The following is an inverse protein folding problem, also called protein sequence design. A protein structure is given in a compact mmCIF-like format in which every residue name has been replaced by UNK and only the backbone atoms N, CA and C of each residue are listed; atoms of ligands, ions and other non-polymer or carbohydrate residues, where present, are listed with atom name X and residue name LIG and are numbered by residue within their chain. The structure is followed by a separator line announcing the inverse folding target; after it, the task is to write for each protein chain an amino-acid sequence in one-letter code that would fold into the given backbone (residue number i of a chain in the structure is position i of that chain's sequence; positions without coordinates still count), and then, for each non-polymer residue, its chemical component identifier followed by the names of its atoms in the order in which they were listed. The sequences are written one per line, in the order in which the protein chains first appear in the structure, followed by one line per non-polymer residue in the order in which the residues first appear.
data_IF_263613268145
#
_entry.id   IF_263613268145
#
_cell.length_a   1.000
_cell.length_b   1.000
_cell.length_c   1.000
_cell.angle_alpha   90.00
_cell.angle_beta   90.00
_cell.angle_gamma   90.00
#
_symmetry.space_group_name_H-M   'P 1'
#
loop_
_entity.id
_entity.type
_entity.pdbx_description
1 polymer ?
#
# COMPACT_ATOMS: atom_id res chain seq x y z
N UNK A 1 16.36 -0.29 14.32
CA UNK A 1 16.53 1.10 13.49
C UNK A 1 17.81 -0.05 12.60
N UNK A 2 17.23 0.68 10.92
CA UNK A 2 18.72 -0.25 10.18
C UNK A 2 19.73 1.31 9.89
N UNK A 3 20.66 0.33 9.80
CA UNK A 3 22.19 1.12 9.81
C UNK A 3 23.17 0.29 8.78
N UNK A 4 23.44 1.44 7.65
CA UNK A 4 24.47 0.69 6.61
C UNK A 4 25.35 1.68 6.32
N UNK A 5 26.52 1.52 5.64
CA UNK A 5 28.18 2.25 5.37
C UNK A 5 27.65 2.54 3.98
N UNK A 6 26.43 1.43 3.63
CA UNK A 6 26.07 1.91 1.86
C UNK A 6 24.73 3.01 1.35
N UNK A 7 24.37 3.41 0.56
CA UNK A 7 23.88 4.62 0.45
C UNK A 7 22.12 4.23 0.07
N UNK A 8 21.46 2.70 0.49
CA UNK A 8 20.89 2.47 0.10
C UNK A 8 20.27 0.98 1.28
N UNK A 9 18.94 0.51 1.77
CA UNK A 9 18.79 -0.96 1.65
C UNK A 9 18.10 -1.37 0.55
N UNK A 10 18.61 -2.68 0.11
CA UNK A 10 17.70 -3.62 -0.72
C UNK A 10 16.64 -4.02 -0.22
N UNK A 11 15.48 -3.79 -0.89
CA UNK A 11 13.97 -3.96 -0.77
C UNK A 11 13.15 -2.77 0.41
N UNK A 12 13.91 -1.62 0.38
CA UNK A 12 13.48 -0.16 1.20
C UNK A 12 13.24 0.82 0.08
N UNK A 13 12.35 1.19 0.22
CA UNK A 13 12.42 2.68 -0.16
C UNK A 13 12.68 4.16 0.76
N UNK A 14 13.60 5.15 0.25
CA UNK A 14 13.91 6.27 0.77
C UNK A 14 12.66 7.09 0.80
N UNK A 15 12.04 7.33 1.80
CA UNK A 15 10.63 8.35 2.07
C UNK A 15 11.19 9.55 2.33
N UNK A 16 12.27 10.15 3.19
CA UNK A 16 12.59 11.07 3.13
C UNK A 16 14.09 11.30 3.28
N UNK A 17 14.74 12.51 3.60
CA UNK A 17 16.21 12.28 3.65
C UNK A 17 16.03 13.39 5.03
N UNK A 18 16.48 13.51 6.35
CA UNK A 18 15.78 14.44 7.56
C UNK A 18 17.05 15.29 7.86
N UNK A 19 17.99 14.84 8.08
CA UNK A 19 19.42 15.38 8.01
C UNK A 19 20.82 14.25 7.94
N UNK A 20 21.96 15.56 7.95
CA UNK A 20 23.03 14.84 7.64
C UNK A 20 23.91 14.99 9.32
N UNK A 21 23.71 13.46 10.35
CA UNK A 21 23.79 13.74 11.77
C UNK A 21 25.62 13.13 12.23
N UNK A 22 25.85 13.96 12.96
CA UNK A 22 27.35 13.49 13.12
C UNK A 22 26.99 13.36 14.85
N UNK A 23 28.21 12.27 15.84
CA UNK A 23 28.42 11.83 16.63
C UNK A 23 29.81 11.91 16.91
N UNK A 24 30.85 12.45 18.23
CA UNK A 24 31.98 12.08 18.27
C UNK A 24 32.01 11.61 19.83
N UNK A 25 32.85 10.62 19.70
CA UNK A 25 33.21 10.44 21.35
C UNK A 25 34.76 10.31 21.70
N UNK A 26 34.56 11.06 22.82
CA UNK A 26 36.10 10.91 23.47
C UNK A 26 36.55 10.08 24.65
N UNK A 27 37.87 9.27 23.80
CA UNK A 27 38.56 8.11 24.53
C UNK A 27 39.64 8.82 24.90
N UNK A 28 39.71 9.36 26.77
CA UNK A 28 40.89 9.97 27.57
C UNK A 28 41.76 9.11 27.92
N UNK A 29 42.94 10.35 28.45
CA UNK A 29 44.46 9.41 28.45
C UNK A 29 44.79 8.21 29.01
N UNK A 30 44.03 7.77 29.93
CA UNK A 30 44.55 6.46 29.90
C UNK A 30 44.08 5.23 29.50
N UNK A 31 44.24 5.13 28.03
CA UNK A 31 44.58 4.64 26.78
C UNK A 31 46.16 4.50 26.36
N UNK A 32 46.63 5.33 26.10
CA UNK A 32 48.10 6.02 26.09
C UNK A 32 48.74 5.19 26.92
N UNK A 33 48.78 5.90 27.88
CA UNK A 33 49.41 5.80 29.64
C UNK A 33 49.12 4.05 30.23
N UNK A 34 48.56 3.40 29.81
CA UNK A 34 48.25 1.99 29.98
C UNK A 34 48.88 1.28 29.24
N UNK A 35 49.77 1.53 27.75
CA UNK A 35 49.51 0.97 26.66
C UNK A 35 51.21 1.22 26.56
N UNK A 36 52.33 1.95 26.62
CA UNK A 36 53.36 2.13 26.69
C UNK A 36 54.23 1.14 27.73
N UNK A 37 53.70 0.80 28.36
CA UNK A 37 54.16 -0.70 29.30
C UNK A 37 54.29 -1.79 28.72
N UNK A 38 52.74 -2.30 27.56
CA UNK A 38 52.90 -3.22 27.21
C UNK A 38 53.03 -3.61 25.68
N UNK A 39 53.65 -2.56 24.67
CA UNK A 39 54.23 -2.41 23.50
C UNK A 39 55.65 -3.00 23.96
N UNK A 40 56.34 -3.62 24.53
CA UNK A 40 57.87 -3.78 24.43
C UNK A 40 57.93 -5.40 23.95
N UNK A 41 56.46 -5.76 23.87
CA UNK A 41 56.55 -7.23 23.47
C UNK A 41 55.62 -7.52 21.87
N UNK A 42 56.48 -7.07 20.77
CA UNK A 42 56.05 -7.23 19.26
C UNK A 42 56.08 -8.26 18.85
N UNK A 43 54.67 -9.11 19.03
CA UNK A 43 54.27 -10.56 18.54
C UNK A 43 52.89 -10.02 17.87
N UNK A 44 52.33 -10.41 17.13
CA UNK A 44 50.84 -9.89 16.23
C UNK A 44 49.64 -10.44 16.89
N UNK A 45 49.11 -10.67 17.90
CA UNK A 45 48.33 -10.65 18.91
C UNK A 45 48.11 -9.76 19.71
N UNK A 46 46.25 -10.18 18.88
CA UNK A 46 45.44 -8.53 19.40
C UNK A 46 45.06 -8.03 21.01
N UNK A 47 45.54 -6.83 20.78
CA UNK A 47 46.01 -6.11 22.31
C UNK A 47 44.65 -6.18 23.03
N UNK A 48 43.94 -7.00 23.65
CA UNK A 48 42.56 -7.13 24.13
C UNK A 48 42.01 -5.80 24.79
N UNK A 49 43.20 -4.97 25.20
CA UNK A 49 42.24 -4.03 26.40
C UNK A 49 42.53 -2.44 25.17
N UNK A 50 43.22 -2.21 24.02
CA UNK A 50 43.25 -0.96 23.05
C UNK A 50 41.96 -1.05 22.14
N UNK A 51 41.75 -2.30 21.63
CA UNK A 51 40.18 -3.16 21.58
C UNK A 51 39.56 -2.87 21.76
N UNK A 52 39.71 -3.32 22.82
CA UNK A 52 38.20 -3.23 23.99
C UNK A 52 38.09 -1.71 23.83
N UNK A 53 38.35 -0.75 23.84
CA UNK A 53 38.85 0.50 24.15
C UNK A 53 38.23 1.06 22.95
N UNK A 54 38.55 1.23 21.81
CA UNK A 54 38.45 1.52 20.93
C UNK A 54 36.82 0.63 20.03
N UNK A 55 36.69 -0.19 20.48
CA UNK A 55 34.60 -1.00 20.49
C UNK A 55 34.04 0.25 21.26
N UNK A 56 34.28 0.47 22.62
CA UNK A 56 33.49 0.58 22.93
C UNK A 56 32.85 2.08 22.55
N UNK A 57 34.49 3.03 22.70
CA UNK A 57 33.85 4.18 21.92
C UNK A 57 33.42 4.14 20.58
N UNK A 58 33.93 3.29 19.32
CA UNK A 58 32.69 2.94 18.26
C UNK A 58 31.30 2.77 18.68
N UNK A 59 31.03 1.43 19.56
CA UNK A 59 29.94 0.80 19.65
C UNK A 59 28.86 2.17 20.28
N UNK A 60 29.93 3.29 21.27
CA UNK A 60 29.05 4.63 21.92
C UNK A 60 28.48 5.74 20.67
N UNK A 61 29.81 5.84 20.12
CA UNK A 61 29.54 7.19 18.70
C UNK A 61 27.99 6.82 17.67
N UNK A 62 28.06 5.45 17.66
CA UNK A 62 27.00 4.64 17.09
C UNK A 62 25.43 4.40 17.49
N UNK A 63 25.54 4.23 19.18
CA UNK A 63 24.46 4.51 19.54
C UNK A 63 24.03 5.69 19.34
N UNK A 64 24.66 6.96 20.19
CA UNK A 64 24.18 8.15 19.72
C UNK A 64 23.78 8.63 18.61
N UNK A 65 24.76 8.13 17.14
CA UNK A 65 24.11 8.98 16.23
C UNK A 65 22.55 7.98 15.71
N UNK A 66 22.19 6.95 16.46
CA UNK A 66 20.82 6.19 16.52
C UNK A 66 19.54 7.13 17.34
N UNK A 67 20.42 7.49 18.28
CA UNK A 67 19.72 8.47 19.09
C UNK A 67 19.19 9.84 18.25
N UNK A 68 19.98 10.37 17.92
CA UNK A 68 19.93 11.37 17.13
C UNK A 68 18.95 11.42 15.71
N UNK A 69 19.50 9.92 14.79
CA UNK A 69 18.44 9.71 14.05
C UNK A 69 17.02 9.69 14.50
N UNK A 70 16.50 8.67 15.70
CA UNK A 70 15.40 8.95 16.45
C UNK A 70 14.97 10.39 16.62
N UNK A 71 15.41 11.31 17.32
CA UNK A 71 15.18 12.64 17.43
C UNK A 71 14.41 13.08 16.30
N UNK A 72 14.95 12.81 15.04
CA UNK A 72 14.08 13.61 13.39
C UNK A 72 13.61 12.77 13.50
N UNK A 73 12.62 11.60 14.15
CA UNK A 73 11.78 10.66 13.50
C UNK A 73 12.40 9.56 12.31
N UNK A 74 13.76 9.87 12.12
CA UNK A 74 14.08 8.71 11.35
C UNK A 74 13.81 7.43 11.84
N UNK A 75 14.11 6.47 11.28
CA UNK A 75 13.71 4.87 11.41
C UNK A 75 14.91 4.12 10.90
N UNK A 76 16.13 4.15 10.00
CA UNK A 76 17.29 4.05 9.51
C UNK A 76 18.34 5.41 9.49
N UNK A 77 19.41 4.62 8.89
CA UNK A 77 20.73 6.02 8.92
C UNK A 77 21.61 5.23 7.07
N UNK A 78 21.84 5.87 6.66
CA UNK A 78 22.82 5.45 5.33
C UNK A 78 24.28 5.87 5.37
N UNK A 79 24.74 6.06 4.71
CA UNK A 79 26.26 6.55 4.35
C UNK A 79 26.74 6.25 5.88
N UNK A 80 27.20 5.54 6.20
CA UNK A 80 27.73 5.57 7.70
C UNK A 80 29.43 5.94 8.01
N UNK A 81 30.04 6.87 8.10
CA UNK A 81 31.73 6.92 7.91
C UNK A 81 31.70 6.48 9.59
N UNK A 82 32.93 6.36 9.76
CA UNK A 82 33.92 6.33 10.78
C UNK A 82 35.26 6.31 11.34
N UNK A 83 35.31 7.75 11.50
CA UNK A 83 36.46 7.72 11.70
C UNK A 83 37.52 8.06 13.45
N UNK A 84 38.47 7.46 12.95
CA UNK A 84 39.49 7.76 14.32
C UNK A 84 40.42 8.65 14.11
N UNK A 85 40.47 9.58 14.85
CA UNK A 85 41.57 11.19 15.20
C UNK A 85 41.92 11.03 16.38
N UNK A 86 43.14 11.33 16.37
CA UNK A 86 43.81 12.23 17.74
C UNK A 86 43.92 13.41 17.79
N UNK A 87 43.46 13.96 18.98
CA UNK A 87 43.25 15.38 19.94
C UNK A 87 44.13 15.38 20.93
N UNK A 88 45.63 15.68 20.25
CA UNK A 88 46.86 15.66 20.96
C UNK A 88 47.22 14.73 21.34
N UNK A 89 48.39 14.82 22.21
CA UNK A 89 49.13 13.18 22.88
C UNK A 89 48.42 12.20 23.01
N UNK A 90 47.54 12.04 23.53
CA UNK A 90 47.04 11.35 25.03
C UNK A 90 45.25 11.04 24.84
N UNK A 91 44.85 11.86 23.56
CA UNK A 91 43.24 11.61 22.89
C UNK A 91 42.77 11.39 22.22
N UNK A 92 42.05 10.32 21.98
CA UNK A 92 41.44 9.71 20.88
C UNK A 92 39.81 9.74 20.86
N UNK A 93 39.45 10.78 19.57
CA UNK A 93 38.18 10.89 18.90
C UNK A 93 37.64 9.79 18.02
N UNK A 94 36.38 9.18 18.29
CA UNK A 94 35.88 8.28 17.61
C UNK A 94 34.68 9.31 16.45
N UNK A 95 34.49 9.40 15.84
CA UNK A 95 33.63 10.34 15.36
C UNK A 95 32.89 9.56 14.09
N UNK A 96 31.21 9.26 14.34
CA UNK A 96 30.46 9.14 13.34
C UNK A 96 29.87 9.40 12.42
N UNK A 97 29.43 9.71 11.48
CA UNK A 97 28.79 10.55 10.65
C UNK A 97 27.87 9.76 9.61
N UNK A 98 26.85 9.86 9.26
CA UNK A 98 26.11 9.27 8.49
C UNK A 98 24.45 10.65 7.96
N UNK A 99 23.55 10.13 7.18
CA UNK A 99 21.97 10.63 7.07
C UNK A 99 20.96 10.08 7.88
N UNK A 100 20.35 10.36 8.25
CA UNK A 100 19.29 10.35 9.05
C UNK A 100 18.06 9.83 8.06
N UNK A 101 17.41 8.68 7.89
CA UNK A 101 16.63 9.00 6.63
C UNK A 101 14.95 7.98 7.09
N UNK A 102 14.02 8.43 7.01
CA UNK A 102 13.28 7.22 6.80
C UNK A 102 13.09 6.24 5.48
N UNK A 103 12.95 4.94 5.77
CA UNK A 103 12.70 3.94 4.94
C UNK A 103 11.30 3.19 5.47
N UNK A 104 11.02 2.74 4.05
CA UNK A 104 9.77 1.89 4.07
C UNK A 104 10.29 0.50 3.54
N UNK A 105 9.96 -0.48 4.14
CA UNK A 105 10.05 -1.78 3.38
C UNK A 105 9.16 -1.88 2.25
N UNK A 106 9.78 -2.24 1.12
CA UNK A 106 8.98 -2.26 -0.41
C UNK A 106 8.82 -3.65 -0.56
N UNK A 107 7.57 -3.64 0.18
CA UNK A 107 6.56 -4.82 0.14
C UNK A 107 6.26 -5.47 -1.11
N UNK A 108 6.85 -4.67 -2.64
CA UNK A 108 6.33 -4.44 -3.47
C UNK A 108 7.44 -4.31 -4.22
N UNK A 109 8.32 -5.19 -5.14
CA UNK A 109 9.35 -4.56 -6.41
C UNK A 109 8.59 -3.73 -7.54
N UNK A 110 8.07 -2.35 -7.09
CA UNK A 110 7.83 -1.25 -7.71
C UNK A 110 8.98 -0.46 -8.94
N UNK A 111 8.99 -1.46 -9.98
CA UNK A 111 9.47 -0.70 -11.51
C UNK A 111 8.23 -0.74 -12.23
N UNK A 112 7.23 0.28 -12.21
CA UNK A 112 5.59 0.10 -12.85
C UNK A 112 5.02 -0.79 -13.37
N UNK A 113 4.64 -1.03 -11.97
CA UNK A 113 3.62 -2.44 -12.12
C UNK A 113 2.11 -1.63 -12.41
N UNK A 114 1.16 -2.53 -13.67
CA UNK A 114 0.26 -2.20 -14.15
C UNK A 114 -1.37 -2.67 -13.05
N UNK A 115 -1.95 -2.46 -12.67
CA UNK A 115 -2.54 -3.38 -11.62
C UNK A 115 -4.32 -3.01 -12.12
N UNK A 116 -4.61 -4.10 -12.62
CA UNK A 116 -6.13 -4.35 -13.18
C UNK A 116 -7.03 -5.07 -12.01
N UNK A 117 -7.88 -4.90 -12.21
CA UNK A 117 -8.70 -5.26 -10.96
C UNK A 117 -9.72 -6.00 -11.39
N UNK A 118 -9.44 -7.44 -10.36
CA UNK A 118 -10.61 -8.73 -10.56
C UNK A 118 -11.75 -8.70 -10.22
N UNK A 119 -12.77 -9.20 -10.50
CA UNK A 119 -14.15 -8.62 -10.65
C UNK A 119 -15.49 -10.33 -10.63
N UNK A 120 -13.96 -11.24 -10.86
CA UNK A 120 -14.69 -12.25 -10.35
C UNK A 120 -14.55 -13.20 -8.91
N UNK A 121 -15.12 -14.24 -8.26
CA UNK A 121 -15.08 -14.79 -7.07
C UNK A 121 -15.72 -15.81 -6.64
N UNK A 122 -14.88 -16.94 -6.40
CA UNK A 122 -15.61 -18.00 -6.21
C UNK A 122 -16.54 -18.25 -4.49
N UNK A 123 -17.28 -18.65 -4.42
CA UNK A 123 -17.66 -18.61 -2.57
C UNK A 123 -17.34 -19.99 -1.82
N UNK A 124 -16.86 -20.74 -2.62
CA UNK A 124 -16.11 -21.85 -1.70
C UNK A 124 -14.72 -21.75 -1.42
N UNK A 125 -13.63 -20.95 -2.14
CA UNK A 125 -12.73 -20.61 -2.11
C UNK A 125 -12.07 -20.17 -1.10
N UNK A 126 -11.47 -20.33 -0.47
CA UNK A 126 -10.88 -19.84 1.28
C UNK A 126 -10.08 -18.41 1.07
N UNK A 127 -10.19 -17.50 -0.13
CA UNK A 127 -9.22 -16.98 -0.57
C UNK A 127 -9.80 -15.49 -1.61
N UNK A 128 -9.38 -14.91 -2.18
CA UNK A 128 -9.67 -13.79 -3.66
C UNK A 128 -8.62 -13.80 -4.16
N UNK A 129 -8.92 -13.80 -5.19
CA UNK A 129 -7.80 -13.36 -6.44
C UNK A 129 -8.14 -11.79 -6.46
N UNK A 130 -7.42 -11.01 -6.00
CA UNK A 130 -7.73 -9.46 -6.21
C UNK A 130 -7.95 -8.49 -7.12
N UNK A 131 -6.10 -8.86 -8.04
CA UNK A 131 -6.00 -8.23 -8.84
C UNK A 131 -5.33 -8.62 -9.64
N UNK A 132 -4.91 -8.18 -11.04
CA UNK A 132 -3.77 -8.65 -12.10
C UNK A 132 -2.68 -8.25 -12.55
N UNK A 133 -1.03 -7.88 -11.77
CA UNK A 133 -0.48 -6.98 -11.86
C UNK A 133 0.40 -7.31 -12.85
N UNK A 134 0.57 -6.57 -14.15
CA UNK A 134 1.57 -6.85 -15.21
C UNK A 134 2.66 -5.86 -15.12
N UNK A 135 3.78 -6.09 -15.31
CA UNK A 135 5.38 -5.61 -15.51
C UNK A 135 4.69 -4.74 -16.60
N UNK A 136 5.31 -3.33 -16.65
CA UNK A 136 5.00 -2.43 -17.65
C UNK A 136 6.23 -1.99 -18.51
N UNK A 137 7.11 -2.86 -18.34
CA UNK A 137 8.68 -2.68 -19.37
C UNK A 137 9.07 -3.07 -20.55
N UNK A 138 8.62 -4.53 -20.44
CA UNK A 138 9.53 -5.67 -21.24
C UNK A 138 8.83 -5.36 -22.73
N UNK A 139 9.49 -4.57 -23.60
CA UNK A 139 9.21 -4.61 -25.04
C UNK A 139 9.12 -6.10 -25.52
N UNK A 140 8.91 -7.23 -25.12
CA UNK A 140 8.93 -8.42 -25.89
C UNK A 140 7.79 -9.26 -24.96
N UNK A 141 7.96 -9.05 -23.61
CA UNK A 141 6.67 -10.21 -23.36
C UNK A 141 6.01 -9.96 -22.26
N UNK A 142 4.65 -9.68 -21.75
CA UNK A 142 4.41 -9.24 -20.99
C UNK A 142 4.11 -10.39 -20.28
N UNK A 143 4.48 -9.90 -18.76
CA UNK A 143 4.38 -10.84 -17.25
C UNK A 143 3.17 -10.52 -16.81
N UNK A 144 2.48 -11.44 -16.01
CA UNK A 144 1.12 -11.05 -15.23
C UNK A 144 1.59 -11.63 -13.67
N UNK A 145 1.14 -11.55 -12.92
CA UNK A 145 1.22 -12.00 -11.52
C UNK A 145 -0.07 -11.67 -10.65
N UNK A 146 -0.79 -12.29 -10.24
CA UNK A 146 -1.75 -12.54 -9.40
C UNK A 146 -1.78 -12.13 -7.81
N UNK A 147 -2.46 -11.23 -7.38
CA UNK A 147 -2.38 -10.36 -5.52
C UNK A 147 -3.41 -11.20 -5.42
N UNK A 148 -3.51 -11.59 -4.24
CA UNK A 148 -4.79 -12.74 -3.63
C UNK A 148 -4.61 -11.80 -2.23
N UNK A 149 -5.85 -12.41 -1.75
CA UNK A 149 -6.14 -12.62 0.06
C UNK A 149 -6.84 -13.50 0.41
N UNK A 150 -5.92 -14.21 1.12
CA UNK A 150 -6.03 -15.59 1.89
C UNK A 150 -6.87 -14.88 3.21
N UNK A 151 -8.18 -15.90 3.88
CA UNK A 151 -8.68 -15.36 4.95
C UNK A 151 -8.45 -16.46 6.46
N UNK A 152 -7.62 -17.51 5.75
CA UNK A 152 -7.09 -18.48 6.54
C UNK A 152 -5.50 -18.49 6.64
N UNK A 153 -4.88 -18.66 7.76
CA UNK A 153 -3.48 -19.06 7.78
C UNK A 153 -3.43 -20.42 7.04
N UNK A 154 -4.18 -21.85 7.34
CA UNK A 154 -4.47 -22.58 6.99
C UNK A 154 -4.79 -22.62 5.10
N UNK A 155 -5.28 -21.57 4.40
CA UNK A 155 -5.92 -21.49 3.14
C UNK A 155 -4.84 -20.98 2.08
N UNK A 156 -3.26 -20.82 2.74
CA UNK A 156 -2.12 -19.75 1.60
C UNK A 156 -1.87 -21.12 0.82
N UNK A 157 -1.50 -20.74 0.01
CA UNK A 157 -1.71 -21.25 -1.60
C UNK A 157 -0.20 -21.70 -1.76
N UNK A 158 0.41 -22.71 -2.49
CA UNK A 158 1.64 -23.17 -2.91
C UNK A 158 1.59 -22.81 -4.90
N UNK A 159 0.32 -23.62 -5.50
CA UNK A 159 0.15 -23.28 -6.68
C UNK A 159 -1.59 -23.30 -7.02
N UNK A 160 -1.61 -22.73 -8.07
CA UNK A 160 -2.83 -22.70 -8.73
C UNK A 160 -2.83 -23.03 -10.36
N UNK A 161 -3.84 -23.40 -10.84
CA UNK A 161 -4.14 -23.04 -12.51
C UNK A 161 -5.48 -22.59 -12.68
N UNK A 162 -5.16 -21.28 -13.53
CA UNK A 162 -6.78 -20.64 -14.00
C UNK A 162 -6.92 -20.38 -15.31
N UNK A 163 -8.38 -19.95 -15.57
CA UNK A 163 -8.49 -19.22 -16.90
C UNK A 163 -8.62 -17.64 -16.28
N UNK A 164 -7.91 -16.91 -17.48
CA UNK A 164 -8.11 -15.38 -17.53
C UNK A 164 -8.60 -14.84 -18.47
N UNK A 165 -9.73 -13.91 -18.09
CA UNK A 165 -10.35 -12.92 -19.12
C UNK A 165 -10.17 -11.89 -18.84
N UNK A 166 -9.53 -10.90 -19.92
CA UNK A 166 -8.85 -9.41 -19.87
C UNK A 166 -10.00 -8.94 -20.50
N UNK A 167 -10.53 -7.77 -19.99
CA UNK A 167 -11.75 -7.14 -20.75
C UNK A 167 -10.88 -5.43 -20.77
N UNK A 168 -10.48 -4.71 -21.78
CA UNK A 168 -10.06 -3.64 -22.61
C UNK A 168 -11.29 -2.21 -22.57
N UNK A 169 -11.06 -0.82 -22.54
CA UNK A 169 -12.15 -0.15 -22.29
C UNK A 169 -13.02 0.08 -23.63
N UNK A 170 -12.92 -1.03 -24.72
CA UNK A 170 -13.55 -0.57 -25.54
C UNK A 170 -14.44 -2.25 -25.45
N UNK A 171 -14.31 -2.88 -24.69
CA UNK A 171 -14.91 -4.20 -24.66
C UNK A 171 -14.63 -5.20 -25.45
N UNK A 172 -13.09 -5.09 -25.89
CA UNK A 172 -12.83 -6.78 -26.06
C UNK A 172 -12.43 -7.29 -25.18
N UNK A 173 -12.37 -8.67 -24.95
CA UNK A 173 -12.13 -9.97 -24.49
C UNK A 173 -10.85 -10.20 -24.97
N UNK A 174 -9.65 -10.39 -23.79
CA UNK A 174 -8.14 -11.66 -24.14
C UNK A 174 -8.62 -12.56 -23.00
N UNK A 175 -8.66 -14.02 -23.66
CA UNK A 175 -8.64 -15.66 -22.57
C UNK A 175 -7.43 -15.61 -22.75
N UNK A 176 -6.73 -15.79 -21.75
CA UNK A 176 -5.65 -16.73 -21.56
C UNK A 176 -6.20 -18.11 -20.41
N UNK A 177 -5.90 -19.37 -21.08
CA UNK A 177 -6.54 -20.64 -20.56
C UNK A 177 -5.15 -21.75 -19.83
N UNK A 178 -5.81 -22.03 -19.23
CA UNK A 178 -4.85 -22.90 -18.10
C UNK A 178 -3.37 -22.23 -17.60
N UNK A 179 -3.62 -21.54 -17.52
CA UNK A 179 -2.26 -20.45 -17.04
C UNK A 179 -2.01 -21.09 -15.41
N UNK A 180 -0.68 -21.19 -15.27
CA UNK A 180 -0.42 -21.95 -14.17
C UNK A 180 0.35 -20.85 -13.21
N UNK A 181 0.47 -21.15 -11.92
CA UNK A 181 0.85 -20.13 -11.05
C UNK A 181 1.78 -20.72 -9.90
N UNK A 182 2.89 -20.40 -9.33
CA UNK A 182 3.44 -20.42 -7.85
C UNK A 182 3.62 -19.23 -6.80
N UNK A 183 3.58 -19.77 -5.70
CA UNK A 183 3.74 -18.33 -4.42
C UNK A 183 5.07 -18.98 -4.24
N UNK A 184 5.71 -17.79 -3.98
CA UNK A 184 7.15 -17.85 -3.39
C UNK A 184 6.74 -17.87 -1.79
N UNK A 185 7.25 -18.62 -1.30
CA UNK A 185 7.28 -19.49 0.25
C UNK A 185 7.74 -18.30 1.10
N UNK A 186 7.20 -17.53 1.53
CA UNK A 186 7.45 -16.33 2.59
C UNK A 186 5.97 -15.18 2.74
N UNK A 187 4.76 -15.71 2.61
CA UNK A 187 3.38 -15.00 2.79
C UNK A 187 3.08 -15.08 4.20
N UNK A 188 3.82 -14.65 5.38
CA UNK A 188 3.56 -14.51 6.80
C UNK A 188 1.90 -13.47 6.65
N UNK A 189 1.55 -12.28 5.76
CA UNK A 189 1.02 -11.28 5.40
C UNK A 189 -0.31 -12.01 4.74
N UNK A 190 -1.78 -11.50 4.60
CA UNK A 190 -3.14 -12.02 4.72
C UNK A 190 -3.01 -11.87 2.94
N UNK A 191 -2.65 -10.69 2.64
CA UNK A 191 -1.86 -10.88 0.87
C UNK A 191 -1.26 -11.20 0.91
N UNK A 192 -0.93 -11.55 -0.62
CA UNK A 192 0.25 -12.14 -1.14
C UNK A 192 0.10 -12.17 -2.27
N UNK A 193 1.02 -12.51 -3.52
CA UNK A 193 1.25 -12.70 -4.70
C UNK A 193 1.76 -13.84 -5.43
N UNK A 194 1.13 -14.14 -6.63
CA UNK A 194 2.01 -15.11 -7.42
C UNK A 194 3.39 -14.96 -7.75
N UNK A 195 4.05 -15.93 -8.37
CA UNK A 195 5.42 -15.02 -9.11
C UNK A 195 4.77 -14.45 -10.57
N UNK A 196 5.59 -13.93 -11.41
CA UNK A 196 4.84 -13.32 -13.01
C UNK A 196 5.42 -14.50 -13.57
N UNK A 197 4.37 -14.49 -14.21
CA UNK A 197 4.58 -16.13 -15.76
C UNK A 197 4.02 -15.03 -16.89
N UNK A 198 5.10 -15.42 -17.60
CA UNK A 198 5.01 -14.85 -19.34
C UNK A 198 3.96 -15.03 -19.69
N UNK A 199 2.73 -13.87 -20.55
CA UNK A 199 1.80 -14.38 -21.63
C UNK A 199 2.15 -14.47 -22.56
N UNK A 200 2.18 -14.63 -23.89
CA UNK A 200 2.32 -14.82 -25.54
C UNK A 200 1.00 -14.12 -25.96
N UNK A 201 0.40 -12.71 -25.58
CA UNK A 201 -0.27 -12.02 -26.70
C UNK A 201 0.02 -11.12 -27.47
N UNK A 202 0.01 -10.93 -28.65
CA UNK A 202 0.32 -9.95 -29.77
C UNK A 202 -0.21 -8.79 -29.16
N UNK A 203 0.64 -7.45 -28.91
CA UNK A 203 -0.02 -6.37 -29.21
C UNK A 203 -0.80 -5.74 -28.31
N UNK A 204 -0.58 -6.16 -26.55
CA UNK A 204 -1.49 -6.33 -25.30
C UNK A 204 -1.27 -4.90 -25.28
N UNK A 205 -2.05 -3.83 -25.27
CA UNK A 205 -2.03 -2.30 -24.60
C UNK A 205 -2.94 -2.42 -23.20
N UNK A 206 -1.67 -3.00 -22.46
CA UNK A 206 -2.09 -2.81 -20.80
C UNK A 206 -2.77 -1.90 -20.18
N UNK A 207 -2.30 -0.67 -20.25
CA UNK A 207 -3.03 0.61 -20.44
C UNK A 207 -4.55 0.70 -20.46
N UNK A 208 -4.41 -0.18 -21.26
CA UNK A 208 -6.50 -0.19 -21.65
C UNK A 208 -7.11 -1.20 -21.46
N UNK A 209 -6.74 -1.90 -19.92
CA UNK A 209 -6.94 -3.14 -19.25
C UNK A 209 -7.96 -2.25 -18.82
N UNK A 210 -9.31 -2.71 -18.45
CA UNK A 210 -10.01 -1.95 -17.13
C UNK A 210 -10.32 -2.87 -15.96
N UNK A 211 -10.45 -4.37 -16.47
CA UNK A 211 -11.29 -5.09 -15.75
C UNK A 211 -10.60 -6.78 -15.83
N UNK A 212 -10.30 -7.33 -14.99
CA UNK A 212 -10.36 -9.18 -15.20
C UNK A 212 -11.45 -9.90 -14.90
N UNK A 213 -11.44 -11.33 -15.18
CA UNK A 213 -12.21 -12.63 -14.69
C UNK A 213 -11.22 -13.50 -14.29
N UNK A 214 -10.84 -14.06 -13.67
CA UNK A 214 -10.17 -15.44 -13.08
C UNK A 214 -11.00 -16.49 -12.74
N UNK A 215 -11.20 -17.63 -13.71
CA UNK A 215 -11.36 -18.81 -12.64
C UNK A 215 -10.28 -19.95 -12.54
N UNK A 216 -10.54 -20.13 -11.19
CA UNK A 216 -9.60 -20.99 -10.63
C UNK A 216 -10.05 -22.50 -11.19
N UNK A 217 -9.38 -23.18 -11.93
CA UNK A 217 -9.47 -24.89 -12.35
C UNK A 217 -8.91 -25.87 -11.16
N UNK A 218 -7.76 -25.35 -10.79
CA UNK A 218 -7.02 -26.38 -9.76
C UNK A 218 -5.78 -25.57 -8.47
N UNK A 219 -6.27 -26.26 -7.28
CA UNK A 219 -5.45 -25.47 -6.43
C UNK A 219 -4.21 -26.28 -5.39
N UNK A 220 -3.23 -25.95 -5.22
CA UNK A 220 -2.25 -27.20 -4.39
C UNK A 220 -2.07 -26.22 -2.95
N UNK A 221 -2.58 -26.06 -1.77
CA UNK A 221 -1.89 -25.62 -0.85
C UNK A 221 -0.59 -25.83 -0.51
N UNK A 222 -0.21 -24.90 0.25
CA UNK A 222 0.75 -24.71 1.25
C UNK A 222 0.62 -25.90 2.07
N UNK A 223 1.69 -26.75 2.58
CA UNK A 223 2.31 -28.11 3.00
C UNK A 223 1.61 -28.96 2.75
N UNK A 224 0.24 -29.35 1.48
CA UNK A 224 -0.16 -30.18 0.93
C UNK A 224 0.34 -30.90 -0.36
N UNK A 225 0.46 -32.16 -0.96
CA UNK A 225 0.87 -32.00 -1.89
C UNK A 225 -0.31 -32.95 -3.27
N UNK A 226 -1.55 -32.54 -2.23
CA UNK A 226 -3.14 -32.75 -2.81
C UNK A 226 -3.08 -31.43 -3.91
N UNK A 227 -3.64 -32.43 -5.10
CA UNK A 227 -4.12 -31.33 -6.39
C UNK A 227 -5.48 -31.07 -5.84
N UNK A 228 -6.45 -30.19 -5.75
CA UNK A 228 -7.72 -29.97 -5.69
C UNK A 228 -8.31 -29.81 -6.91
N UNK A 229 -9.16 -30.39 -7.26
CA UNK A 229 -10.32 -29.59 -8.50
C UNK A 229 -11.35 -28.65 -7.81
N UNK A 230 -11.16 -27.60 -8.56
CA UNK A 230 -12.26 -26.67 -7.84
C UNK A 230 -13.70 -26.68 -8.89
N UNK A 231 -14.52 -26.47 -8.25
CA UNK A 231 -15.83 -26.56 -8.49
C UNK A 231 -16.17 -25.05 -8.97
N UNK A 232 -16.18 -24.58 -10.25
CA UNK A 232 -15.96 -23.47 -11.11
C UNK A 232 -17.97 -23.16 -11.01
N UNK A 233 -18.91 -23.69 -10.92
CA UNK A 233 -20.39 -23.84 -10.94
C UNK A 233 -20.44 -22.33 -9.68
N UNK A 234 -19.85 -22.48 -8.46
CA UNK A 234 -19.44 -21.71 -7.31
C UNK A 234 -18.85 -20.38 -8.12
N UNK A 235 -18.43 -20.08 -9.21
CA UNK A 235 -17.77 -18.73 -10.05
C UNK A 235 -18.79 -18.03 -9.95
N UNK A 236 -18.99 -16.53 -10.04
CA UNK A 236 -19.68 -15.41 -9.88
C UNK A 236 -18.87 -14.23 -10.20
N UNK A 237 -19.31 -14.05 -11.77
CA UNK A 237 -18.92 -12.45 -12.48
C UNK A 237 -19.48 -11.43 -11.99
N UNK A 238 -19.35 -10.46 -11.25
CA UNK A 238 -19.71 -9.18 -11.27
C UNK A 238 -19.81 -8.76 -12.53
N UNK A 239 -20.43 -8.42 -13.23
CA UNK A 239 -20.87 -7.40 -14.37
C UNK A 239 -21.45 -6.71 -13.95
N UNK A 240 -22.29 -6.49 -12.69
CA UNK A 240 -23.10 -4.89 -12.83
C UNK A 240 -22.09 -3.85 -11.74
N UNK A 241 -20.87 -4.15 -11.59
CA UNK A 241 -20.53 -2.71 -10.94
C UNK A 241 -19.07 -2.51 -11.98
N UNK A 242 -18.65 -1.28 -12.11
CA UNK A 242 -17.88 -1.17 -13.12
C UNK A 242 -16.79 -0.84 -12.49
N UNK A 243 -15.26 -1.05 -12.91
CA UNK A 243 -13.62 -1.24 -12.43
C UNK A 243 -13.78 0.51 -11.10
N UNK A 244 -14.39 1.09 -11.77
CA UNK A 244 -14.21 2.86 -11.02
C UNK A 244 -15.02 2.44 -9.59
N UNK A 245 -16.37 1.19 -9.63
CA UNK A 245 -17.16 1.40 -8.78
C UNK A 245 -16.53 0.53 -7.68
N UNK A 246 -15.81 -0.44 -8.11
CA UNK A 246 -14.82 -1.58 -7.27
C UNK A 246 -13.72 -0.42 -7.08
N UNK A 247 -12.71 0.06 -7.50
CA UNK A 247 -11.43 0.59 -7.11
C UNK A 247 -12.44 1.94 -5.76
N UNK A 248 -13.35 2.43 -5.76
CA UNK A 248 -13.77 3.36 -4.62
C UNK A 248 -14.34 2.44 -3.54
N UNK A 249 -14.71 1.37 -3.60
CA UNK A 249 -15.18 -0.07 -2.62
C UNK A 249 -13.95 -0.47 -1.95
N UNK A 250 -13.04 -1.13 -2.93
CA UNK A 250 -11.68 -1.19 -2.36
C UNK A 250 -10.88 -0.49 -1.61
N UNK A 251 -11.02 0.60 -1.74
CA UNK A 251 -10.54 1.89 -1.29
C UNK A 251 -10.88 1.81 0.22
N UNK A 252 -12.50 1.82 0.10
CA UNK A 252 -13.10 1.86 1.74
C UNK A 252 -13.34 0.70 2.59
N UNK A 253 -12.92 -0.62 1.79
CA UNK A 253 -13.43 -1.63 2.42
C UNK A 253 -12.06 -2.82 2.07
N UNK A 254 -11.54 -2.69 1.58
CA UNK A 254 -10.14 -3.36 1.23
C UNK A 254 -10.08 -3.85 0.18
N UNK A 255 -8.40 -4.15 -0.42
CA UNK A 255 -8.17 -4.84 -1.69
C UNK A 255 -9.23 -6.12 -2.11
N UNK A 256 -9.39 -6.87 -0.90
CA UNK A 256 -10.18 -8.06 -1.53
C UNK A 256 -11.59 -7.69 -1.50
N UNK A 257 -12.66 -6.61 -1.95
CA UNK A 257 -13.75 -6.29 -2.36
C UNK A 257 -13.74 -6.58 -3.85
N UNK A 258 -15.08 -7.78 -4.23
CA UNK A 258 -15.31 -8.50 -5.09
C UNK A 258 -16.86 -8.09 -5.82
N UNK A 259 -17.45 -7.34 -4.79
CA UNK A 259 -18.96 -6.55 -5.19
C UNK A 259 -19.40 -5.87 -3.98
N UNK A 260 -20.13 -5.27 -4.44
CA UNK A 260 -21.23 -4.46 -3.49
C UNK A 260 -21.71 -5.27 -2.58
N UNK A 261 -22.05 -4.90 -1.32
CA UNK A 261 -22.88 -5.50 -0.58
C UNK A 261 -24.47 -5.47 -1.17
N UNK A 262 -24.74 -7.02 -0.62
CA UNK A 262 -26.03 -7.44 -1.45
C UNK A 262 -27.17 -7.80 -0.21
N UNK A 263 -28.42 -7.19 -0.27
CA UNK A 263 -29.66 -7.99 0.73
C UNK A 263 -30.00 -8.59 -0.32
N UNK A 264 -30.12 -10.15 0.12
CA UNK A 264 -31.20 -10.79 -0.39
C UNK A 264 -32.54 -11.40 0.80
N UNK A 265 -33.28 -12.16 -0.04
CA UNK A 265 -34.07 -13.03 0.70
C UNK A 265 -33.80 -13.84 2.32
N UNK A 266 -33.83 -14.01 3.23
CA UNK A 266 -32.63 -14.54 4.26
C UNK A 266 -31.39 -14.74 3.83
N UNK A 267 -30.58 -13.81 2.91
CA UNK A 267 -29.02 -13.59 3.33
C UNK A 267 -28.77 -12.41 3.26
N UNK A 268 -26.92 -12.11 3.16
CA UNK A 268 -26.48 -10.84 2.65
C UNK A 268 -25.32 -11.59 1.95
N UNK A 269 -24.93 -10.89 0.97
CA UNK A 269 -23.55 -11.08 0.33
C UNK A 269 -22.72 -9.60 1.34
N UNK A 270 -21.60 -10.39 1.40
CA UNK A 270 -20.41 -9.35 1.63
C UNK A 270 -19.57 -9.28 0.62
N UNK A 271 -18.88 -7.76 0.87
CA UNK A 271 -18.39 -7.15 -0.22
C UNK A 271 -16.81 -8.08 -0.38
N UNK A 272 -16.64 -9.15 0.30
CA UNK A 272 -15.57 -10.41 0.07
C UNK A 272 -16.47 -10.93 -1.08
N UNK A 273 -17.52 -10.78 -1.35
CA UNK A 273 -18.18 -12.22 -2.23
C UNK A 273 -18.84 -13.45 -1.29
N UNK A 274 -18.49 -13.53 -0.17
CA UNK A 274 -18.94 -14.57 1.03
C UNK A 274 -20.88 -14.37 0.76
N UNK A 275 -21.81 -14.81 0.92
CA UNK A 275 -22.82 -14.98 1.15
C UNK A 275 -23.06 -15.63 3.11
N UNK A 276 -23.61 -14.81 3.22
CA UNK A 276 -24.24 -14.89 5.05
C UNK A 276 -25.76 -15.07 5.15
N UNK A 277 -25.87 -15.92 6.53
CA UNK A 277 -27.03 -15.80 7.03
C UNK A 277 -27.64 -14.62 7.26
N UNK A 278 -29.25 -14.09 7.07
CA UNK A 278 -29.61 -12.60 7.42
C UNK A 278 -29.40 -12.29 9.00
N UNK A 279 -29.63 -13.30 10.03
CA UNK A 279 -29.10 -13.20 11.54
C UNK A 279 -27.66 -13.21 11.79
N UNK A 280 -26.55 -13.46 10.80
CA UNK A 280 -25.48 -13.43 11.52
C UNK A 280 -25.05 -11.67 11.18
N UNK A 281 -24.55 -11.08 12.21
CA UNK A 281 -23.90 -9.56 11.85
C UNK A 281 -22.39 -9.58 11.49
N UNK A 282 -21.79 -10.86 11.27
CA UNK A 282 -20.38 -11.02 11.02
C UNK A 282 -20.10 -11.62 9.72
N UNK A 283 -19.25 -11.30 8.51
CA UNK A 283 -19.28 -12.44 7.32
C UNK A 283 -18.11 -13.64 7.83
N UNK A 284 -18.48 -14.62 7.67
CA UNK A 284 -17.75 -15.99 8.60
C UNK A 284 -16.79 -16.30 7.86
N UNK A 285 -16.45 -15.46 6.40
CA UNK A 285 -15.34 -15.70 6.01
C UNK A 285 -14.12 -14.81 5.84
N UNK A 286 -14.79 -13.34 5.90
CA UNK A 286 -13.77 -12.26 5.98
C UNK A 286 -13.36 -10.60 7.58
N UNK A 287 -15.20 -11.96 8.02
CA UNK A 287 -15.01 -11.42 9.53
C UNK A 287 -14.99 -9.69 9.99
N UNK A 288 -15.74 -9.31 8.82
CA UNK A 288 -16.63 -7.97 8.46
C UNK A 288 -18.00 -8.19 9.26
N UNK A 289 -18.03 -7.02 9.87
CA UNK A 289 -19.01 -7.01 10.25
C UNK A 289 -20.54 -6.79 9.90
N UNK A 290 -21.63 -6.58 9.49
CA UNK A 290 -22.59 -6.35 9.21
C UNK A 290 -23.39 -4.87 9.56
N UNK A 291 -22.74 -4.13 9.12
CA UNK A 291 -22.58 -2.07 8.96
C UNK A 291 -21.13 -1.75 9.70
N UNK A 292 -20.56 -2.48 9.67
CA UNK A 292 -19.57 -2.08 10.68
C UNK A 292 -18.29 -1.26 9.66
N UNK A 293 -17.98 -0.34 9.61
CA UNK A 293 -16.91 0.47 9.93
C UNK A 293 -15.87 -0.47 10.80
N UNK A 294 -14.04 -0.56 9.86
CA UNK A 294 -13.35 -0.50 10.73
C UNK A 294 -13.15 0.45 11.54
N UNK A 295 -13.20 0.94 12.47
CA UNK A 295 -13.45 2.22 13.67
C UNK A 295 -14.65 2.86 13.69
N UNK A 296 -15.03 2.80 14.90
CA UNK A 296 -16.25 4.33 15.34
C UNK A 296 -16.21 5.53 14.46
N UNK A 297 -17.08 6.30 14.02
CA UNK A 297 -17.41 7.80 13.76
C UNK A 297 -18.48 7.56 13.43
N UNK A 298 -18.96 8.66 14.21
CA UNK A 298 -20.60 9.42 13.82
C UNK A 298 -20.80 9.39 12.57
N UNK A 299 -22.23 8.43 12.36
CA UNK A 299 -22.76 8.55 10.76
C UNK A 299 -22.29 9.69 9.98
N UNK A 300 -21.84 10.43 8.86
CA UNK A 300 -21.45 11.92 8.63
C UNK A 300 -22.84 11.34 7.52
N UNK A 301 -23.21 12.76 7.20
CA UNK A 301 -24.35 12.74 6.23
C UNK A 301 -24.17 12.43 4.97
N UNK A 302 -22.40 12.84 4.70
CA UNK A 302 -22.01 12.28 3.30
C UNK A 302 -21.66 11.58 3.34
N UNK A 303 -21.94 9.96 3.87
CA UNK A 303 -21.52 8.91 3.97
C UNK A 303 -22.19 7.82 3.16
N UNK A 304 -23.67 8.56 2.95
CA UNK A 304 -25.00 7.98 2.25
C UNK A 304 -25.27 8.47 1.06
N UNK A 305 -25.07 7.42 0.43
CA UNK A 305 -24.85 7.31 -1.56
C UNK A 305 -26.22 7.94 -2.04
N UNK A 306 -27.28 7.56 -1.61
CA UNK A 306 -28.76 8.20 -1.78
C UNK A 306 -28.29 10.24 -1.55
N UNK A 307 -28.27 10.93 -0.21
CA UNK A 307 -27.60 11.81 -0.29
C UNK A 307 -26.74 12.69 -1.19
N UNK A 308 -25.88 11.56 -1.19
CA UNK A 308 -24.89 12.46 -2.31
C UNK A 308 -25.07 12.90 -3.75
N UNK A 309 -25.93 11.44 -4.21
CA UNK A 309 -26.08 11.77 -5.64
C UNK A 309 -27.31 12.47 -5.89
N UNK A 310 -28.25 12.59 -4.89
CA UNK A 310 -29.90 13.95 -5.00
C UNK A 310 -28.62 15.13 -4.90
N UNK A 311 -27.68 15.36 -4.02
CA UNK A 311 -26.93 16.81 -3.83
C UNK A 311 -26.21 17.10 -5.43
N UNK A 312 -25.51 15.57 -5.80
CA UNK A 312 -25.12 15.98 -7.36
C UNK A 312 -25.73 16.12 -8.26
N UNK A 313 -27.10 15.24 -8.87
CA UNK A 313 -27.93 15.48 -9.39
C UNK A 313 -28.62 17.01 -9.52
N UNK A 314 -28.51 17.70 -8.49
CA UNK A 314 -29.35 18.58 -7.87
C UNK A 314 -28.12 20.12 -8.40
N UNK A 315 -26.77 19.61 -7.86
CA UNK A 315 -25.82 20.32 -8.38
C UNK A 315 -25.73 20.71 -10.03
N UNK A 316 -25.81 19.55 -10.80
CA UNK A 316 -25.49 19.49 -11.86
C UNK A 316 -26.77 20.51 -12.73
N UNK A 317 -27.80 20.60 -12.41
CA UNK A 317 -28.84 21.14 -13.15
C UNK A 317 -29.10 22.91 -12.70
N UNK A 318 -27.50 23.46 -12.14
CA UNK A 318 -27.67 24.86 -11.46
C UNK A 318 -26.24 25.40 -12.86
N UNK A 319 -26.93 26.80 -12.70
CA UNK A 319 -26.12 27.34 -14.38
C UNK A 319 -24.58 28.24 -13.79
N UNK A 320 -24.80 28.54 -12.67
CA UNK A 320 -23.58 29.21 -12.45
C UNK A 320 -22.84 28.79 -10.74
N UNK A 321 -21.78 29.47 -10.66
CA UNK A 321 -21.12 28.81 -8.93
C UNK A 321 -21.70 29.65 -8.09
N UNK A 322 -22.47 31.11 -8.05
CA UNK A 322 -23.70 31.02 -7.16
C UNK A 322 -24.91 30.60 -6.90
N UNK A 323 -25.19 29.79 -8.11
CA UNK A 323 -26.74 28.68 -7.82
C UNK A 323 -26.06 27.75 -7.28
N UNK A 324 -25.11 27.30 -7.35
CA UNK A 324 -24.38 25.68 -6.89
C UNK A 324 -24.15 26.37 -5.12
N UNK A 325 -23.50 27.39 -5.17
CA UNK A 325 -23.14 28.07 -3.87
C UNK A 325 -24.21 28.06 -2.47
N UNK A 326 -25.22 28.57 -3.16
CA UNK A 326 -26.78 28.92 -2.82
C UNK A 326 -27.38 27.28 -2.02
N UNK A 327 -27.63 26.98 -3.15
CA UNK A 327 -28.05 25.25 -3.53
C UNK A 327 -27.29 24.97 -1.69
N UNK A 328 -25.61 24.50 -2.36
CA UNK A 328 -24.92 23.87 -0.98
C UNK A 328 -25.21 24.86 0.74
N UNK A 329 -25.13 26.05 0.41
CA UNK A 329 -25.13 26.37 2.02
C UNK A 329 -27.08 26.25 2.27
N UNK A 330 -28.17 25.69 1.45
CA UNK A 330 -29.53 26.13 1.77
C UNK A 330 -29.59 24.63 2.76
N UNK A 331 -28.52 23.35 2.45
CA UNK A 331 -29.03 21.81 2.63
C UNK A 331 -28.50 22.05 4.25
N UNK A 332 -27.87 23.06 4.99
CA UNK A 332 -27.12 23.01 6.31
C UNK A 332 -26.56 22.14 6.90
N UNK A 333 -25.68 20.99 6.07
CA UNK A 333 -24.80 19.98 6.23
C UNK A 333 -23.76 20.42 7.13
N UNK A 334 -23.44 20.22 8.20
CA UNK A 334 -22.25 20.89 8.68
C UNK A 334 -20.88 20.50 8.49
N UNK A 335 -20.91 19.04 7.90
CA UNK A 335 -19.70 18.69 6.76
C UNK A 335 -19.33 19.42 5.34
N UNK A 336 -19.89 20.22 4.69
CA UNK A 336 -20.15 20.77 3.97
C UNK A 336 -19.57 22.32 4.33
N UNK A 337 -19.49 22.84 5.25
CA UNK A 337 -18.71 24.14 5.58
C UNK A 337 -17.48 24.35 5.06
N UNK A 338 -16.88 23.54 5.02
CA UNK A 338 -15.68 23.91 4.27
C UNK A 338 -15.62 24.14 2.54
N UNK A 339 -16.71 23.08 2.33
CA UNK A 339 -17.29 23.64 0.68
C UNK A 339 -17.73 24.90 0.36
N UNK A 340 -18.56 25.18 1.16
CA UNK A 340 -18.90 26.39 1.41
C UNK A 340 -18.35 27.67 1.39
N UNK A 341 -17.55 27.53 2.36
CA UNK A 341 -16.17 28.46 1.57
C UNK A 341 -15.48 29.19 0.50
N UNK A 342 -14.89 27.49 0.02
CA UNK A 342 -14.38 27.67 -1.24
C UNK A 342 -15.53 28.13 -2.62
N UNK A 343 -16.57 27.36 -2.50
CA UNK A 343 -17.62 27.85 -3.25
C UNK A 343 -18.05 29.64 -3.33
N UNK A 344 -18.38 30.10 -1.84
CA UNK A 344 -17.93 31.56 -1.37
C UNK A 344 -17.06 32.44 -2.56
N UNK A 345 -15.53 31.69 -2.54
CA UNK A 345 -14.75 32.65 -3.30
C UNK A 345 -15.08 32.31 -4.94
N UNK A 346 -15.47 31.55 -5.50
CA UNK A 346 -15.93 31.48 -6.65
C UNK A 346 -16.94 32.41 -6.67
N UNK A 347 -18.17 32.11 -6.02
CA UNK A 347 -19.19 33.07 -6.07
C UNK A 347 -18.70 34.95 -6.34
N UNK A 348 -17.77 34.78 -5.36
CA UNK A 348 -17.15 36.53 -5.25
C UNK A 348 -16.66 36.98 -6.59
N UNK A 349 -15.77 35.74 -7.18
CA UNK A 349 -15.09 36.19 -8.18
C UNK A 349 -15.93 36.00 -9.66
N UNK A 350 -16.63 35.43 -9.64
CA UNK A 350 -17.50 35.08 -10.87
C UNK A 350 -18.83 36.34 -10.94
N UNK A 351 -18.84 37.10 -9.53
CA UNK A 351 -19.63 38.59 -9.38
C UNK A 351 -18.36 39.54 -9.62
N UNK A 352 -17.03 39.63 -9.58
CA UNK A 352 -16.02 40.39 -9.59
C UNK A 352 -15.66 40.31 -11.13
N UNK A 353 -15.47 39.26 -11.58
CA UNK A 353 -15.02 38.96 -13.29
C UNK A 353 -15.83 38.66 -13.74
N UNK A 354 -17.39 38.93 -14.08
CA UNK A 354 -17.97 38.35 -14.93
C UNK A 354 -18.03 36.91 -15.24
N UNK A 355 -17.05 36.04 -15.23
CA UNK A 355 -16.73 34.73 -15.84
C UNK A 355 -17.76 33.57 -15.31
N UNK A 356 -18.28 32.75 -15.61
CA UNK A 356 -18.84 32.00 -14.86
C UNK A 356 -18.17 30.76 -14.73
N UNK A 357 -18.29 30.62 -13.24
CA UNK A 357 -17.24 29.60 -12.76
C UNK A 357 -17.81 28.09 -12.18
N UNK A 358 -19.29 28.03 -13.25
CA UNK A 358 -19.46 26.60 -12.79
C UNK A 358 -18.70 25.40 -12.39
N UNK A 359 -18.20 25.40 -13.43
CA UNK A 359 -17.08 23.88 -14.04
C UNK A 359 -16.14 24.20 -12.92
N UNK A 360 -15.32 25.37 -12.26
CA UNK A 360 -14.61 25.25 -11.29
C UNK A 360 -15.69 24.67 -9.84
N UNK A 361 -16.06 25.26 -9.79
CA UNK A 361 -16.78 24.46 -8.23
C UNK A 361 -17.41 23.27 -8.68
N UNK A 362 -17.94 22.65 -9.76
CA UNK A 362 -18.18 21.54 -9.88
C UNK A 362 -17.17 20.75 -9.50
N UNK A 363 -15.31 21.29 -10.02
CA UNK A 363 -14.64 19.72 -9.83
C UNK A 363 -14.01 20.21 -7.80
N UNK A 364 -14.16 21.42 -7.53
CA UNK A 364 -13.73 21.40 -5.96
C UNK A 364 -15.27 20.68 -5.42
N UNK A 365 -16.19 20.45 -5.48
CA UNK A 365 -17.50 19.54 -5.18
C UNK A 365 -17.50 18.28 -5.35
N UNK A 366 -16.73 17.52 -6.63
CA UNK A 366 -16.43 16.09 -6.81
C UNK A 366 -14.90 16.23 -6.20
N UNK A 367 -14.08 16.98 -5.89
CA UNK A 367 -12.60 16.97 -5.30
C UNK A 367 -12.75 16.66 -3.83
N UNK A 368 -14.19 17.43 -3.25
CA UNK A 368 -14.14 17.49 -1.34
C UNK A 368 -15.05 16.50 -1.52
N UNK A 369 -15.75 16.08 -2.37
CA UNK A 369 -16.94 14.59 -2.11
C UNK A 369 -16.19 13.45 -1.67
N UNK A 370 -15.36 13.30 -3.01
CA UNK A 370 -14.32 11.95 -3.56
C UNK A 370 -13.40 11.90 -2.72
N UNK A 371 -12.62 13.29 -2.13
CA UNK A 371 -10.99 12.86 -1.42
C UNK A 371 -12.03 12.50 0.27
N UNK A 372 -12.75 12.87 0.98
CA UNK A 372 -13.00 12.86 1.86
C UNK A 372 -14.03 11.41 2.55
N UNK A 373 -14.28 10.57 1.60
CA UNK A 373 -15.07 9.05 1.29
C UNK A 373 -14.31 8.37 1.58
#
# INVERSE_FOLDING_TARGET
MLTTTGYNFEGYVIKEYLDVISTSVVLGTGIFSSFSASMADLTGTRSGMYEDKLEAGRRKALAELKQRAQMLGGNAIIGIDIDYTTFGSDVLGVIANGTAVKVKRDDILNSDTVSIPVLSYNTQLPFNICSIRFDAYNTGDALLALLLRSYSDKAKINALITDIELKNIFGDSIVLENMIFAVNQNAIDSFYSTEFVKIDVKNLRVDLLQKAYVSVKKIIFYGSSDVIDVDVANEHENTQTTSLDIQVLRKNYGEDVVCDKQINDGTWTCFCGAENNENVDECYRCHRKFGGKYGSINRSVLSDKNIISGIIDEVMTKGTANDIYEYISSLGIKELESLEYELKVLQKQEKIFGENKKDEAMDIIIKMIYQKS
#
